data_IF_779401212656
#
_entry.id   IF_779401212656
#
_cell.length_a   1.000
_cell.length_b   1.000
_cell.length_c   1.000
_cell.angle_alpha   90.00
_cell.angle_beta   90.00
_cell.angle_gamma   90.00
#
_symmetry.space_group_name_H-M   'P 1'
#
loop_
_entity.id
_entity.type
_entity.pdbx_description
1 polymer ?
#
# COMPACT_ATOMS: atom_id res chain seq x y z
N UNK A 1 2.58 -43.49 20.77
CA UNK A 1 1.68 -42.54 20.68
C UNK A 1 1.71 -41.25 20.45
N UNK A 2 1.52 -40.59 19.33
CA UNK A 2 2.03 -39.31 18.69
C UNK A 2 1.47 -38.47 19.51
N UNK A 3 -0.21 -37.81 20.02
CA UNK A 3 -0.89 -37.08 21.07
C UNK A 3 0.43 -37.13 22.14
N UNK A 4 0.68 -37.93 23.11
CA UNK A 4 1.30 -37.31 23.88
C UNK A 4 2.51 -36.98 24.27
N UNK A 5 3.44 -37.24 22.70
CA UNK A 5 4.52 -36.31 22.15
C UNK A 5 3.84 -34.92 22.11
N UNK A 6 3.40 -34.69 21.51
CA UNK A 6 2.79 -33.24 20.64
C UNK A 6 2.20 -32.57 22.25
N UNK A 7 1.74 -32.91 23.31
CA UNK A 7 0.75 -32.38 24.31
C UNK A 7 2.02 -31.65 25.05
N UNK A 8 3.39 -32.35 25.42
CA UNK A 8 4.46 -31.64 25.87
C UNK A 8 5.56 -30.62 25.21
N UNK A 9 5.39 -30.74 23.89
CA UNK A 9 5.75 -29.84 23.18
C UNK A 9 5.53 -28.31 23.42
N UNK A 10 6.75 -27.52 23.07
CA UNK A 10 6.38 -25.85 23.06
C UNK A 10 5.34 -25.57 22.10
N UNK A 11 4.31 -24.71 22.35
CA UNK A 11 3.29 -24.36 21.52
C UNK A 11 3.89 -22.82 19.89
N UNK A 12 3.70 -23.58 19.30
CA UNK A 12 4.18 -22.57 18.05
C UNK A 12 3.35 -21.46 17.70
N UNK A 13 2.37 -21.00 18.64
CA UNK A 13 1.14 -19.58 18.16
C UNK A 13 1.85 -18.56 18.49
N UNK A 14 1.78 -17.50 17.95
CA UNK A 14 1.95 -16.27 18.87
C UNK A 14 0.72 -15.59 18.94
N UNK A 15 0.60 -15.13 20.44
CA UNK A 15 -0.44 -14.62 21.21
C UNK A 15 -0.67 -13.26 20.82
N UNK A 16 -1.44 -12.42 19.34
CA UNK A 16 -1.86 -11.48 18.90
C UNK A 16 -3.18 -11.02 19.79
N UNK A 17 -3.06 -9.62 20.21
CA UNK A 17 -2.04 -8.57 19.60
C UNK A 17 -0.83 -8.26 20.44
N UNK A 18 -0.51 -8.74 21.80
CA UNK A 18 0.52 -8.78 22.84
C UNK A 18 1.91 -9.10 21.93
N UNK A 19 1.74 -10.44 21.09
CA UNK A 19 3.47 -10.38 20.09
C UNK A 19 2.65 -10.32 18.53
N UNK A 20 3.39 -9.73 17.73
CA UNK A 20 3.23 -9.39 16.26
C UNK A 20 3.78 -10.10 16.10
N UNK A 21 3.63 -10.93 15.17
CA UNK A 21 4.30 -11.46 13.76
C UNK A 21 4.98 -10.31 13.17
N UNK A 22 6.13 -10.38 12.84
CA UNK A 22 7.61 -9.90 11.63
C UNK A 22 7.20 -10.62 10.37
N UNK A 23 6.29 -9.65 9.47
CA UNK A 23 6.31 -10.00 8.07
C UNK A 23 7.65 -10.10 7.48
N UNK A 24 7.80 -11.05 6.32
CA UNK A 24 9.07 -11.01 5.47
C UNK A 24 9.07 -10.06 4.64
N UNK A 25 10.61 -9.65 4.39
CA UNK A 25 10.61 -8.62 3.47
C UNK A 25 9.72 -8.62 1.82
N UNK A 26 9.36 -7.54 1.98
CA UNK A 26 8.78 -7.39 0.41
C UNK A 26 7.06 -8.01 0.57
N UNK A 27 6.83 -7.78 2.06
CA UNK A 27 5.37 -8.04 2.40
C UNK A 27 4.56 -6.65 1.74
N UNK A 28 3.23 -7.24 1.28
CA UNK A 28 2.43 -6.40 1.06
C UNK A 28 1.13 -6.16 1.55
N UNK A 29 1.54 -5.23 2.75
CA UNK A 29 0.93 -4.00 3.00
C UNK A 29 -0.37 -3.17 2.48
N UNK A 30 -0.54 -2.16 4.00
CA UNK A 30 -1.38 -1.13 3.44
C UNK A 30 -0.90 -0.12 2.20
N UNK A 31 -1.51 0.74 1.46
CA UNK A 31 -0.92 1.85 0.76
C UNK A 31 -0.73 2.45 0.91
N UNK A 32 0.23 3.64 0.83
CA UNK A 32 0.87 4.76 1.23
C UNK A 32 1.43 5.58 0.49
N UNK A 33 0.60 6.82 0.09
CA UNK A 33 1.44 7.71 -0.89
C UNK A 33 2.49 8.43 0.30
N UNK A 34 3.13 8.31 -0.55
CA UNK A 34 4.88 9.43 -0.13
C UNK A 34 4.97 10.50 -0.94
N UNK A 35 5.18 11.43 0.66
CA UNK A 35 5.46 12.39 0.23
C UNK A 35 7.15 13.40 -0.23
N UNK A 36 7.45 13.63 -0.91
CA UNK A 36 8.63 14.98 -0.72
C UNK A 36 8.77 15.06 0.30
N UNK A 37 10.43 15.58 0.39
CA UNK A 37 10.68 16.40 1.87
C UNK A 37 10.40 17.69 2.52
N UNK A 38 9.98 18.44 1.52
CA UNK A 38 8.67 19.29 1.75
C UNK A 38 7.25 18.85 2.33
N UNK A 39 7.13 17.85 2.36
CA UNK A 39 5.80 17.52 2.82
C UNK A 39 4.63 17.47 1.90
N UNK A 40 4.81 17.55 0.22
CA UNK A 40 4.26 17.00 -1.12
C UNK A 40 3.66 16.09 -1.21
N UNK A 41 2.34 15.81 -1.59
CA UNK A 41 2.80 14.54 -1.99
C UNK A 41 3.19 14.17 -3.56
N UNK A 42 3.72 13.24 -3.70
CA UNK A 42 4.67 12.99 -4.76
C UNK A 42 3.35 12.53 -6.01
N UNK A 43 1.84 12.38 -5.79
CA UNK A 43 1.61 12.10 -6.89
C UNK A 43 1.46 13.03 -7.82
N UNK A 44 1.74 12.67 -9.20
CA UNK A 44 1.02 13.88 -9.89
C UNK A 44 -0.03 13.37 -11.16
N UNK A 45 -0.96 12.79 -10.52
CA UNK A 45 -1.94 12.22 -11.20
C UNK A 45 -2.26 11.98 -12.30
N UNK A 46 -0.80 10.93 -12.71
CA UNK A 46 -1.19 10.24 -13.81
C UNK A 46 -1.82 9.49 -14.61
N UNK A 47 -2.59 8.23 -13.42
CA UNK A 47 -3.53 7.58 -13.54
C UNK A 47 -3.17 6.28 -14.35
N UNK A 48 -1.37 5.57 -14.21
CA UNK A 48 -1.22 4.89 -14.59
C UNK A 48 -1.30 3.77 -13.69
N UNK A 49 -1.36 4.08 -12.09
CA UNK A 49 -1.52 2.59 -10.98
C UNK A 49 -3.30 2.10 -11.17
N UNK A 50 -4.25 3.92 -11.55
CA UNK A 50 -5.35 2.81 -11.73
C UNK A 50 -5.47 1.83 -13.27
N UNK A 51 -4.84 2.29 -14.46
CA UNK A 51 -4.68 1.73 -15.41
C UNK A 51 -4.19 0.06 -15.44
N UNK A 52 -3.00 0.11 -14.65
CA UNK A 52 -2.83 -0.69 -13.80
C UNK A 52 -3.10 -2.12 -12.98
N UNK A 53 -4.12 -1.50 -12.27
CA UNK A 53 -5.20 -2.20 -11.12
C UNK A 53 -5.69 -3.09 -12.16
N UNK A 54 -5.33 -4.92 -12.07
CA UNK A 54 -6.20 -5.86 -12.27
C UNK A 54 -7.58 -6.06 -11.47
N UNK A 55 -7.79 -4.97 -10.43
CA UNK A 55 -8.87 -4.99 -9.87
C UNK A 55 -10.23 -4.21 -9.87
N UNK A 56 -9.56 -3.01 -10.70
CA UNK A 56 -10.21 -1.31 -11.52
C UNK A 56 -10.95 -1.15 -9.52
N UNK A 57 -9.64 -0.42 -9.03
CA UNK A 57 -9.94 -0.32 -7.60
C UNK A 57 -9.71 0.91 -6.97
N UNK A 58 -9.10 1.89 -7.89
CA UNK A 58 -8.14 2.98 -7.96
C UNK A 58 -9.06 3.56 -8.27
N UNK A 59 -9.72 4.84 -7.72
CA UNK A 59 -9.96 6.12 -7.75
C UNK A 59 -9.41 7.63 -8.03
N UNK A 60 -9.34 8.28 -8.91
CA UNK A 60 -8.45 8.95 -9.21
C UNK A 60 -8.87 10.43 -9.82
N UNK A 61 -9.09 11.82 -9.04
CA UNK A 61 -9.89 12.92 -9.94
C UNK A 61 -7.92 13.94 -10.15
N UNK A 62 -8.01 14.11 -11.47
CA UNK A 62 -6.98 14.89 -11.41
C UNK A 62 -7.23 17.09 -11.47
N UNK A 63 -6.41 17.23 -10.92
CA UNK A 63 -6.63 18.74 -11.13
C UNK A 63 -5.21 19.67 -11.02
N UNK A 64 -5.82 21.26 -10.53
CA UNK A 64 -4.12 21.99 -10.84
C UNK A 64 -3.51 21.53 -9.16
N UNK A 65 -2.02 21.96 -9.06
CA UNK A 65 -1.48 21.96 -8.03
C UNK A 65 -1.92 22.87 -6.78
N UNK A 66 -2.23 22.63 -5.75
CA UNK A 66 -3.07 23.48 -4.52
C UNK A 66 -1.95 24.79 -4.09
N UNK A 67 -0.42 24.49 -4.83
CA UNK A 67 0.43 25.75 -4.38
C UNK A 67 0.87 26.29 -5.72
N UNK A 68 1.12 28.18 -5.10
CA UNK A 68 1.12 28.92 -6.20
C UNK A 68 2.99 28.54 -7.31
N UNK A 69 2.42 28.56 -8.16
CA UNK A 69 3.39 28.66 -9.04
C UNK A 69 3.57 27.08 -9.79
N UNK A 70 2.52 25.93 -9.51
CA UNK A 70 2.62 24.65 -9.50
C UNK A 70 1.59 24.92 -11.18
N UNK A 71 2.33 24.32 -11.72
CA UNK A 71 2.17 23.39 -13.57
C UNK A 71 1.89 22.52 -13.28
N UNK A 72 1.89 21.30 -12.43
CA UNK A 72 1.77 20.19 -12.44
C UNK A 72 0.58 19.59 -12.15
N UNK A 73 0.33 18.41 -12.35
CA UNK A 73 -0.95 17.64 -12.01
C UNK A 73 -1.03 17.34 -10.88
N UNK A 74 -2.32 17.59 -9.65
CA UNK A 74 -2.59 16.84 -8.13
C UNK A 74 -3.92 16.22 -8.27
N UNK A 75 -3.46 14.75 -7.72
CA UNK A 75 -4.84 14.15 -7.09
C UNK A 75 -5.61 14.69 -6.02
N UNK A 76 -6.62 15.58 -6.86
CA UNK A 76 -7.73 16.32 -6.06
C UNK A 76 -8.17 15.05 -5.12
N UNK A 77 -8.59 13.99 -5.62
CA UNK A 77 -8.95 12.93 -5.00
C UNK A 77 -8.23 11.60 -4.85
N UNK A 78 -7.96 10.75 -4.02
CA UNK A 78 -7.10 9.62 -4.50
C UNK A 78 -7.42 8.37 -3.41
N UNK A 79 -8.78 7.74 -3.88
CA UNK A 79 -9.90 6.46 -3.38
C UNK A 79 -9.48 5.22 -3.76
N UNK A 80 -9.21 4.55 -3.22
CA UNK A 80 -8.61 2.96 -3.32
C UNK A 80 -9.32 2.23 -2.42
N UNK A 81 -10.10 1.51 -2.87
CA UNK A 81 -11.56 0.31 -2.72
C UNK A 81 -10.47 -0.90 -1.94
N UNK A 82 -10.54 -1.00 -0.86
CA UNK A 82 -9.59 -1.92 0.13
C UNK A 82 -10.70 -2.80 -0.02
N UNK A 83 -12.23 -3.44 -0.23
CA UNK A 83 -12.82 -4.50 -0.75
C UNK A 83 -13.03 -5.19 -1.83
N UNK A 84 -12.29 -4.41 -2.82
CA UNK A 84 -11.90 -4.81 -4.33
C UNK A 84 -10.22 -5.05 -4.83
N UNK A 85 -9.58 -4.45 -3.44
CA UNK A 85 -8.23 -4.27 -4.01
C UNK A 85 -7.53 -6.18 -3.39
N UNK A 86 -7.13 -6.66 -4.55
CA UNK A 86 -6.36 -7.85 -4.38
C UNK A 86 -4.54 -7.55 -3.32
N UNK A 87 -4.10 -6.70 -3.72
CA UNK A 87 -2.73 -6.23 -3.18
C UNK A 87 -1.54 -7.38 -4.11
N UNK A 88 -2.02 -6.71 -5.02
CA UNK A 88 -1.07 -7.49 -6.53
C UNK A 88 0.48 -6.52 -6.61
N UNK A 89 0.63 -5.21 -5.42
CA UNK A 89 1.37 -4.42 -6.03
C UNK A 89 1.96 -4.28 -7.28
N UNK A 90 0.91 -4.22 -8.31
CA UNK A 90 1.17 -3.30 -9.53
C UNK A 90 0.66 -2.10 -9.67
N UNK A 91 0.31 -1.05 -8.58
CA UNK A 91 0.16 0.20 -8.52
C UNK A 91 1.34 0.78 -8.21
N UNK A 92 2.49 0.15 -7.06
CA UNK A 92 3.97 0.21 -7.10
C UNK A 92 4.60 0.42 -8.06
N UNK A 93 4.84 -0.70 -8.74
CA UNK A 93 5.41 -0.91 -9.65
C UNK A 93 5.00 -0.21 -11.73
N UNK A 94 4.09 0.04 -11.28
CA UNK A 94 3.53 1.42 -12.22
C UNK A 94 3.65 2.61 -12.23
N UNK A 95 4.15 2.80 -10.84
CA UNK A 95 4.38 4.49 -10.40
C UNK A 95 5.49 5.26 -10.99
N UNK A 96 5.70 6.03 -11.70
CA UNK A 96 7.01 6.42 -12.07
C UNK A 96 7.65 7.33 -11.01
N UNK A 97 6.57 7.83 -10.31
CA UNK A 97 7.28 8.79 -8.90
C UNK A 97 7.41 8.44 -7.85
N UNK A 98 7.47 6.55 -7.59
CA UNK A 98 7.35 6.62 -6.46
C UNK A 98 6.84 6.70 -5.40
N UNK A 99 5.29 7.43 -5.89
CA UNK A 99 4.06 8.13 -4.96
C UNK A 99 3.34 7.06 -4.24
N UNK A 100 3.36 5.90 -5.14
CA UNK A 100 2.58 5.05 -4.23
C UNK A 100 2.98 3.54 -3.62
N UNK A 101 3.41 3.08 -2.49
CA UNK A 101 4.01 2.17 -1.97
C UNK A 101 2.84 0.96 -1.48
N UNK A 102 3.40 -0.07 -1.35
CA UNK A 102 2.66 -1.04 -0.05
C UNK A 102 3.78 -1.13 1.13
N UNK A 103 2.95 -0.84 2.23
CA UNK A 103 3.65 -0.39 3.33
C UNK A 103 3.90 -1.93 3.59
N UNK A 104 5.51 -2.03 4.35
CA UNK A 104 5.75 -3.82 5.00
C UNK A 104 5.47 -4.05 6.18
N UNK A 105 4.72 -3.14 6.70
CA UNK A 105 4.00 -2.83 8.52
C UNK A 105 2.93 -1.70 8.64
#
# INVERSE_FOLDING_TARGET
MVTLRYFFKRKITIQYPDEKHVPPDGYRGLHRLNKYPDGRIRCVACEMCSAACPADCIYIVPGPAPWEGGKERYPVKFDIDLLKCIFCGFCEMACPEEAIELTEI
#
